data_IF_393558178818
#
_entry.id   IF_393558178818
#
_cell.length_a   1.000
_cell.length_b   1.000
_cell.length_c   1.000
_cell.angle_alpha   90.00
_cell.angle_beta   90.00
_cell.angle_gamma   90.00
#
_symmetry.space_group_name_H-M   'P 1'
#
loop_
_entity.id
_entity.type
_entity.pdbx_description
1 polymer ?
#
# COMPACT_ATOMS: atom_id res chain seq x y z
N UNK A 1 -1.00 -36.10 -15.87
CA UNK A 1 -1.02 -34.93 -16.71
C UNK A 1 -1.39 -33.94 -15.21
N UNK A 2 -0.30 -33.31 -14.56
CA UNK A 2 -0.18 -32.30 -13.54
C UNK A 2 -0.53 -31.20 -14.70
N UNK A 3 -1.50 -30.32 -13.84
CA UNK A 3 -2.21 -28.96 -14.46
C UNK A 3 -1.03 -28.00 -14.22
N UNK A 4 -0.07 -27.40 -14.84
CA UNK A 4 0.70 -26.50 -14.28
C UNK A 4 0.00 -24.80 -13.37
N UNK A 5 0.01 -25.55 -12.12
CA UNK A 5 -1.11 -23.80 -11.60
C UNK A 5 -0.17 -23.06 -11.68
N UNK A 6 -0.50 -21.89 -12.88
CA UNK A 6 0.31 -20.74 -12.98
C UNK A 6 -0.46 -19.70 -11.81
N UNK A 7 0.53 -19.93 -10.65
CA UNK A 7 0.01 -18.96 -9.13
C UNK A 7 0.11 -17.51 -9.68
N UNK A 8 -1.04 -16.97 -9.40
CA UNK A 8 -1.45 -15.71 -9.84
C UNK A 8 -0.42 -14.63 -9.08
N UNK A 9 0.74 -14.01 -9.49
CA UNK A 9 1.29 -12.92 -8.96
C UNK A 9 0.82 -12.26 -8.40
N UNK A 10 1.15 -11.41 -6.76
CA UNK A 10 0.40 -10.97 -5.88
C UNK A 10 0.85 -8.95 -6.14
N UNK A 11 -0.22 -8.63 -6.23
CA UNK A 11 -0.33 -7.24 -7.05
C UNK A 11 -0.18 -5.82 -5.30
N UNK A 12 1.31 -5.80 -5.84
CA UNK A 12 1.21 -4.69 -4.16
C UNK A 12 1.50 -3.37 -4.64
N UNK A 13 0.64 -2.47 -4.33
CA UNK A 13 0.91 -1.04 -4.11
C UNK A 13 1.42 -0.12 -3.50
N UNK A 14 2.11 0.55 -3.74
CA UNK A 14 3.36 1.04 -2.89
C UNK A 14 3.18 2.79 -3.21
N UNK A 15 2.69 3.02 -2.05
CA UNK A 15 2.93 4.90 -1.85
C UNK A 15 4.34 5.63 -1.32
N UNK A 16 4.89 6.01 -2.77
CA UNK A 16 6.68 6.64 -2.19
C UNK A 16 6.05 7.96 -1.94
N UNK A 17 5.84 8.90 -0.83
CA UNK A 17 6.30 9.64 -0.12
C UNK A 17 7.14 10.16 0.24
N UNK A 18 8.35 9.99 0.97
CA UNK A 18 9.36 9.82 1.48
C UNK A 18 10.45 10.53 0.52
N UNK A 19 10.51 10.23 -1.11
CA UNK A 19 11.31 10.45 -2.36
C UNK A 19 12.62 9.58 -2.28
N UNK A 20 13.20 9.46 -2.85
CA UNK A 20 14.39 8.77 -3.47
C UNK A 20 13.53 7.44 -4.34
N UNK A 21 14.46 6.17 -3.91
CA UNK A 21 14.39 5.22 -4.41
C UNK A 21 13.61 4.05 -3.55
N UNK A 22 12.73 4.07 -2.92
CA UNK A 22 12.41 2.56 -1.97
C UNK A 22 11.69 1.39 -3.01
N UNK A 23 11.82 1.32 -4.28
CA UNK A 23 11.47 0.41 -5.15
C UNK A 23 12.40 -0.66 -5.03
N UNK A 24 13.92 -0.48 -4.85
CA UNK A 24 14.77 -1.97 -4.84
C UNK A 24 14.82 -2.87 -4.02
N UNK A 25 14.92 -2.02 -2.59
CA UNK A 25 14.53 -3.37 -1.50
C UNK A 25 13.40 -3.83 -1.82
N UNK A 26 11.95 -3.36 -1.59
CA UNK A 26 10.97 -4.10 -1.77
C UNK A 26 10.90 -4.77 -3.01
N UNK A 27 11.25 -4.59 -4.28
CA UNK A 27 11.48 -6.02 -5.60
C UNK A 27 12.88 -6.92 -4.99
N UNK A 28 13.57 -6.50 -4.45
CA UNK A 28 14.52 -7.76 -3.95
C UNK A 28 14.08 -8.51 -3.18
N UNK A 29 12.86 -8.01 -1.92
CA UNK A 29 12.33 -8.80 -0.87
C UNK A 29 10.81 -9.31 -1.54
N UNK A 30 10.46 -9.01 -2.14
CA UNK A 30 9.40 -9.93 -2.86
C UNK A 30 9.33 -10.14 -4.44
N UNK A 31 10.43 -10.21 -4.88
CA UNK A 31 10.68 -10.95 -6.35
C UNK A 31 9.06 -11.40 -7.01
N UNK A 32 8.27 -11.87 -6.60
CA UNK A 32 7.26 -12.50 -7.27
C UNK A 32 6.02 -12.06 -7.27
N UNK A 33 5.77 -10.52 -7.01
CA UNK A 33 5.10 -9.90 -6.80
C UNK A 33 4.94 -8.50 -7.65
N UNK A 34 3.96 -7.93 -8.63
CA UNK A 34 3.83 -7.29 -9.39
C UNK A 34 3.60 -5.55 -8.52
N UNK A 35 4.58 -4.95 -8.34
CA UNK A 35 4.71 -3.51 -7.78
C UNK A 35 4.19 -2.39 -8.49
N UNK A 36 3.28 -1.46 -8.11
CA UNK A 36 2.70 -0.78 -8.94
C UNK A 36 2.83 0.58 -7.87
N UNK A 37 3.81 1.52 -8.41
CA UNK A 37 4.73 2.57 -7.12
C UNK A 37 3.61 3.81 -7.27
N UNK A 38 2.93 4.63 -6.52
CA UNK A 38 2.41 5.75 -6.55
C UNK A 38 3.47 6.62 -6.02
N UNK A 39 3.88 7.86 -7.04
CA UNK A 39 4.59 9.27 -6.29
C UNK A 39 3.99 9.96 -5.39
N UNK A 40 4.45 10.97 -4.72
CA UNK A 40 3.86 12.63 -4.21
C UNK A 40 3.36 12.72 -5.11
N UNK A 41 3.45 13.25 -6.03
CA UNK A 41 2.86 13.85 -7.47
C UNK A 41 1.42 13.51 -7.94
N UNK A 42 1.35 12.25 -7.93
CA UNK A 42 -0.11 11.21 -8.33
C UNK A 42 -1.14 11.54 -6.99
N UNK A 43 -0.59 11.35 -5.64
CA UNK A 43 -1.41 11.57 -4.46
C UNK A 43 -1.68 12.64 -4.04
N UNK A 44 -1.03 13.50 -4.44
CA UNK A 44 -1.24 14.97 -4.73
C UNK A 44 -2.62 15.38 -5.25
N UNK A 45 -2.63 15.21 -6.71
CA UNK A 45 -3.75 14.95 -7.41
C UNK A 45 -5.15 14.36 -6.69
N UNK A 46 -4.83 13.47 -5.81
CA UNK A 46 -6.07 12.64 -4.97
C UNK A 46 -6.50 13.14 -3.74
N UNK A 47 -5.34 14.06 -3.21
CA UNK A 47 -5.69 14.50 -1.94
C UNK A 47 -5.58 16.16 -1.44
N UNK A 48 -4.94 16.46 -2.72
CA UNK A 48 -4.64 17.98 -2.59
C UNK A 48 -5.67 19.01 -3.64
N UNK A 49 -6.46 19.55 -3.38
CA UNK A 49 -7.15 20.71 -3.87
C UNK A 49 -6.03 21.98 -3.48
N UNK A 50 -5.26 22.82 -5.09
CA UNK A 50 -5.28 23.42 -5.36
C UNK A 50 -6.14 24.93 -5.21
N UNK A 51 -6.28 25.79 -5.36
CA UNK A 51 -7.12 26.69 -5.83
C UNK A 51 -7.89 26.80 -7.18
N UNK A 52 -7.65 25.62 -7.96
CA UNK A 52 -7.94 25.66 -9.27
C UNK A 52 -8.43 23.94 -9.21
N UNK A 53 -7.98 23.31 -8.39
CA UNK A 53 -8.23 21.55 -8.83
C UNK A 53 -9.41 21.10 -7.29
N UNK A 54 -10.35 20.48 -7.22
CA UNK A 54 -11.19 19.77 -6.59
C UNK A 54 -10.47 18.64 -6.25
N UNK A 55 -10.68 18.13 -5.14
CA UNK A 55 -9.75 16.66 -4.91
C UNK A 55 -10.98 15.48 -5.27
N UNK A 56 -10.15 14.88 -6.00
CA UNK A 56 -11.48 13.59 -7.13
C UNK A 56 -10.99 11.77 -6.07
N UNK A 57 -11.63 12.02 -4.95
CA UNK A 57 -11.60 10.95 -4.05
C UNK A 57 -12.64 9.63 -5.06
N UNK A 58 -13.43 10.34 -5.56
CA UNK A 58 -14.01 8.68 -6.13
C UNK A 58 -13.24 8.05 -7.46
N UNK A 59 -12.76 9.06 -8.50
CA UNK A 59 -11.78 8.66 -9.18
C UNK A 59 -10.37 8.00 -8.47
N UNK A 60 -9.79 8.38 -7.25
CA UNK A 60 -8.89 7.41 -6.80
C UNK A 60 -9.25 6.49 -6.69
N UNK A 61 -10.43 6.15 -6.04
CA UNK A 61 -11.01 5.04 -5.26
C UNK A 61 -11.48 4.00 -6.22
N UNK A 62 -11.75 4.56 -7.87
CA UNK A 62 -12.60 3.58 -8.86
C UNK A 62 -10.32 3.16 -9.48
N UNK A 63 -10.06 4.08 -9.59
CA UNK A 63 -8.61 3.69 -9.75
C UNK A 63 -8.14 2.68 -8.95
N UNK A 64 -7.65 2.96 -7.81
CA UNK A 64 -7.52 1.71 -6.89
C UNK A 64 -8.30 0.26 -7.35
N UNK A 65 -9.51 0.31 -6.99
CA UNK A 65 -10.61 -0.69 -6.87
C UNK A 65 -10.08 -2.00 -8.53
N UNK A 66 -9.92 -0.95 -9.65
CA UNK A 66 -10.15 -1.37 -10.85
C UNK A 66 -8.28 -2.21 -11.14
N UNK A 67 -7.19 -1.51 -10.12
CA UNK A 67 -6.12 -2.69 -9.84
C UNK A 67 -6.08 -3.64 -9.36
N UNK A 68 -6.82 -3.64 -8.25
CA UNK A 68 -6.87 -4.98 -7.62
C UNK A 68 -5.98 -5.55 -6.62
N UNK A 69 -5.42 -4.76 -6.12
CA UNK A 69 -4.14 -4.62 -5.20
C UNK A 69 -5.02 -6.24 -4.52
N UNK A 70 -3.53 -6.88 -4.06
CA UNK A 70 -4.29 -7.54 -2.56
C UNK A 70 -3.26 -6.85 -1.55
N UNK A 71 -2.11 -5.94 -1.54
CA UNK A 71 -1.68 -5.15 -0.64
C UNK A 71 -0.85 -3.62 -0.93
N UNK A 72 -1.28 -3.07 0.20
CA UNK A 72 -0.97 -1.52 0.00
C UNK A 72 0.09 -1.33 0.98
N UNK A 73 1.20 -0.56 0.42
CA UNK A 73 2.52 0.14 1.80
C UNK A 73 2.38 1.55 1.33
N UNK A 74 2.36 1.99 3.12
CA UNK A 74 2.62 3.79 2.71
C UNK A 74 3.84 3.86 3.37
N UNK A 75 4.68 4.49 2.44
CA UNK A 75 6.06 4.99 2.72
C UNK A 75 5.73 6.74 2.89
N UNK A 76 5.38 7.10 4.00
CA UNK A 76 4.82 8.46 4.35
C UNK A 76 6.24 9.44 4.93
N UNK A 77 6.56 10.79 3.92
CA UNK A 77 7.64 11.43 4.70
C UNK A 77 7.72 11.59 5.98
N UNK A 78 8.33 12.11 6.66
CA UNK A 78 8.22 12.28 8.19
C UNK A 78 7.28 13.35 8.84
N UNK A 79 6.76 13.03 9.56
CA UNK A 79 5.83 13.94 9.93
C UNK A 79 4.36 13.75 9.05
N UNK A 80 4.44 13.14 8.00
CA UNK A 80 2.76 12.84 7.09
C UNK A 80 2.09 11.00 7.66
N UNK A 81 1.21 11.37 8.06
CA UNK A 81 0.27 10.93 8.62
C UNK A 81 0.07 9.79 7.35
N UNK A 82 -0.05 7.72 7.73
CA UNK A 82 -0.45 7.46 6.60
C UNK A 82 -1.97 7.22 6.77
N UNK A 83 -2.52 7.19 7.85
CA UNK A 83 -4.19 6.94 7.56
C UNK A 83 -5.00 7.29 6.66
N UNK A 84 -4.90 9.07 6.44
CA UNK A 84 -5.42 8.94 4.73
C UNK A 84 -5.40 8.09 3.85
N UNK A 85 -4.04 7.83 3.64
CA UNK A 85 -3.60 6.88 2.31
C UNK A 85 -4.63 5.47 2.83
N UNK A 86 -4.15 4.54 4.05
CA UNK A 86 -4.99 3.92 4.60
C UNK A 86 -6.11 3.34 4.82
N UNK A 87 -7.16 4.92 4.34
CA UNK A 87 -8.09 5.15 4.44
C UNK A 87 -9.29 5.04 3.07
N UNK A 88 -7.91 5.51 1.93
CA UNK A 88 -8.25 5.29 0.63
C UNK A 88 -8.42 4.11 0.15
N UNK A 89 -7.34 2.96 0.80
CA UNK A 89 -7.22 2.13 0.26
C UNK A 89 -8.23 0.84 0.71
N UNK A 90 -8.86 1.19 1.97
CA UNK A 90 -9.70 0.31 2.72
C UNK A 90 -11.71 0.86 1.96
N UNK A 91 -11.40 1.84 1.44
CA UNK A 91 -12.26 1.83 0.97
C UNK A 91 -12.64 1.46 -0.92
N UNK A 92 -11.16 1.40 -1.40
CA UNK A 92 -11.26 0.78 -2.86
C UNK A 92 -10.90 -1.11 -2.35
N UNK A 93 -11.54 -1.07 -1.06
CA UNK A 93 -11.36 -2.75 -1.26
C UNK A 93 -9.78 -3.18 -0.98
N UNK A 94 -8.65 -2.81 -0.53
CA UNK A 94 -7.81 -3.19 -0.45
C UNK A 94 -7.65 -3.72 0.96
N UNK A 95 -7.19 -4.90 1.18
CA UNK A 95 -7.64 -5.81 2.36
C UNK A 95 -6.23 -5.63 3.00
N UNK A 96 -5.44 -5.58 2.82
CA UNK A 96 -3.47 -5.67 3.38
C UNK A 96 -3.14 -3.85 3.45
N UNK A 97 -3.35 -3.28 4.65
CA UNK A 97 -2.73 -1.67 4.34
C UNK A 97 -1.34 -1.32 5.86
N UNK A 98 -0.37 -1.45 4.90
CA UNK A 98 0.91 -1.69 6.00
C UNK A 98 1.11 -0.39 5.77
N UNK A 99 1.58 0.66 6.88
CA UNK A 99 2.24 1.68 7.59
C UNK A 99 3.08 1.89 8.54
N UNK A 100 3.78 3.07 8.84
CA UNK A 100 4.46 3.71 10.10
C UNK A 100 4.01 4.83 10.51
N UNK A 101 3.51 4.70 11.84
CA UNK A 101 2.75 6.17 12.74
C UNK A 101 3.14 5.79 13.80
N UNK A 102 3.60 6.50 14.57
CA UNK A 102 3.36 6.63 16.32
C UNK A 102 1.65 7.44 16.52
N UNK A 103 0.93 7.66 16.11
CA UNK A 103 -0.22 8.13 15.88
C UNK A 103 -1.69 6.86 16.19
N UNK A 104 -2.23 6.67 16.96
CA UNK A 104 -3.79 6.17 16.96
C UNK A 104 -4.94 6.17 15.75
N UNK A 105 -4.74 5.13 14.57
CA UNK A 105 -5.82 5.31 13.61
C UNK A 105 -6.65 4.80 13.60
N UNK A 106 -6.77 3.20 14.75
CA UNK A 106 -7.75 2.25 14.72
C UNK A 106 -7.40 1.01 13.69
N UNK A 107 -8.32 0.80 12.84
CA UNK A 107 -8.08 -0.86 11.91
C UNK A 107 -7.79 0.04 10.49
N UNK A 108 -7.65 1.43 10.24
CA UNK A 108 -7.34 1.90 8.77
C UNK A 108 -5.87 1.41 8.24
N UNK A 109 -5.02 1.08 9.31
CA UNK A 109 -3.92 0.12 8.87
C UNK A 109 -4.18 -1.01 9.67
N UNK A 110 -4.22 -1.89 7.94
CA UNK A 110 -4.37 -3.50 8.94
C UNK A 110 -2.66 -4.19 9.94
N UNK A 111 -1.77 -3.66 9.73
CA UNK A 111 -0.45 -3.49 10.06
C UNK A 111 0.13 -2.26 10.27
N UNK A 112 0.55 -1.98 11.30
CA UNK A 112 1.39 -0.62 11.69
C UNK A 112 2.56 -1.09 12.71
N UNK A 113 3.99 -0.58 11.88
CA UNK A 113 4.77 -0.33 12.73
C UNK A 113 5.52 0.64 13.24
N UNK A 114 5.84 0.59 14.49
CA UNK A 114 6.63 2.12 15.22
C UNK A 114 7.52 3.04 13.62
N UNK A 115 7.80 4.17 14.09
CA UNK A 115 7.82 5.16 13.25
C UNK A 115 9.10 5.27 13.01
N UNK A 116 9.91 4.31 14.29
CA UNK A 116 11.24 4.69 14.28
C UNK A 116 12.26 3.42 13.92
N UNK A 117 11.55 2.65 12.95
CA UNK A 117 12.06 1.58 12.17
C UNK A 117 12.28 1.71 10.65
N UNK A 118 13.23 0.87 10.46
CA UNK A 118 13.36 0.94 9.15
C UNK A 118 12.57 0.37 7.99
N UNK A 119 12.23 0.93 6.80
CA UNK A 119 11.33 0.12 5.56
C UNK A 119 11.21 -1.63 5.91
N UNK A 120 12.48 -2.41 6.39
CA UNK A 120 12.53 -3.62 6.43
C UNK A 120 11.28 -4.45 7.25
N UNK A 121 10.77 -3.09 8.17
CA UNK A 121 9.63 -3.55 9.39
C UNK A 121 8.49 -3.98 8.80
N UNK A 122 8.20 -2.65 7.57
CA UNK A 122 7.02 -3.05 6.86
C UNK A 122 6.56 -4.02 5.89
N UNK A 123 7.98 -4.65 5.14
CA UNK A 123 8.26 -5.45 4.64
C UNK A 123 7.83 -6.92 5.32
N UNK A 124 8.26 -6.88 6.28
CA UNK A 124 8.20 -8.08 7.25
C UNK A 124 6.93 -8.52 7.44
N UNK A 125 6.13 -7.44 7.94
CA UNK A 125 5.00 -6.97 8.10
C UNK A 125 4.09 -7.70 6.84
N UNK A 126 4.29 -7.05 5.61
CA UNK A 126 4.03 -7.55 3.99
C UNK A 126 3.95 -8.78 3.98
N UNK A 127 5.52 -9.40 4.40
CA UNK A 127 5.23 -10.76 3.94
C UNK A 127 4.65 -12.04 5.13
N UNK A 128 4.59 -11.52 6.34
CA UNK A 128 3.71 -12.07 7.12
C UNK A 128 2.39 -12.18 6.53
N UNK A 129 1.56 -10.42 6.56
CA UNK A 129 0.69 -10.76 5.75
C UNK A 129 0.30 -11.43 4.21
N UNK A 130 0.80 -11.33 4.25
CA UNK A 130 1.58 -12.44 2.11
C UNK A 130 0.88 -13.95 3.16
N UNK A 131 2.06 -14.23 3.75
CA UNK A 131 1.78 -15.68 4.28
C UNK A 131 0.72 -16.04 4.33
N UNK A 132 -0.41 -15.38 5.58
CA UNK A 132 -1.61 -15.54 5.90
C UNK A 132 -2.77 -15.49 4.83
N UNK A 133 -2.21 -14.88 3.17
CA UNK A 133 -2.90 -14.55 2.36
C UNK A 133 -3.46 -16.54 1.63
N UNK A 134 -2.55 -17.40 2.32
CA UNK A 134 -3.40 -18.27 1.97
C UNK A 134 -4.99 -18.39 2.28
N UNK A 135 -5.92 -19.40 1.63
CA UNK A 135 -7.37 -18.88 2.02
C UNK A 135 -7.89 -18.35 3.10
N UNK A 136 -7.89 -17.67 3.98
CA UNK A 136 -8.12 -17.57 5.20
C UNK A 136 -9.49 -17.03 5.02
N UNK A 137 -10.25 -16.20 4.09
CA UNK A 137 -11.48 -16.10 4.33
C UNK A 137 -11.95 -17.25 2.71
N UNK A 138 -13.31 -17.98 3.47
CA UNK A 138 -14.72 -18.99 2.99
C UNK A 138 -15.64 -18.16 3.20
#
# INVERSE_FOLDING_TARGET
MSAKTTSKRQKILVFNLRGGSPPLVLRAMVPEAELTVVESRQVASWLSADEATLVDWPQAISWLRQGGFDAAIMLTAPGQSPYTLGYLCYLAGIPIRVGQSGEFGGQVLSHCAPPDQDDDALVNLLRESGRSLAPAFR
#
